data_IF_462865090517
#
_entry.id   IF_462865090517
#
_cell.length_a   1.000
_cell.length_b   1.000
_cell.length_c   1.000
_cell.angle_alpha   90.00
_cell.angle_beta   90.00
_cell.angle_gamma   90.00
#
_symmetry.space_group_name_H-M   'P 1'
#
loop_
_entity.id
_entity.type
_entity.pdbx_description
1 polymer ?
#
# COMPACT_ATOMS: atom_id res chain seq x y z
N UNK A 1 -6.32 -26.19 -0.87
CA UNK A 1 -7.88 -26.93 -0.72
C UNK A 1 -8.42 -26.23 0.31
N UNK A 2 -10.27 -25.65 -0.21
CA UNK A 2 -11.07 -25.70 0.72
C UNK A 2 -11.66 -26.88 0.26
N UNK A 3 -12.71 -27.83 1.69
CA UNK A 3 -13.42 -29.01 1.48
C UNK A 3 -14.41 -28.43 2.73
N UNK A 4 -15.42 -28.14 2.06
CA UNK A 4 -16.55 -27.02 2.15
C UNK A 4 -17.87 -28.10 2.70
N UNK A 5 -18.07 -28.17 4.46
CA UNK A 5 -19.06 -29.13 4.39
C UNK A 5 -20.43 -28.47 4.14
N UNK A 6 -21.30 -29.29 4.39
CA UNK A 6 -23.10 -29.13 4.51
C UNK A 6 -23.65 -30.79 5.53
N UNK A 7 -24.37 -30.00 5.94
CA UNK A 7 -25.30 -30.83 6.92
C UNK A 7 -26.79 -31.66 5.75
N UNK A 8 -26.19 -31.69 4.70
CA UNK A 8 -26.82 -32.59 3.46
C UNK A 8 -25.82 -32.67 2.45
N UNK A 9 -26.58 -33.70 1.40
CA UNK A 9 -25.56 -34.35 0.35
C UNK A 9 -25.63 -33.01 -0.66
N UNK A 10 -23.62 -32.83 -0.65
CA UNK A 10 -23.96 -31.56 -2.07
C UNK A 10 -23.34 -31.47 -3.22
N UNK A 11 -22.55 -33.06 -3.03
CA UNK A 11 -21.68 -33.25 -4.10
C UNK A 11 -21.71 -34.83 -4.43
N UNK A 12 -21.24 -35.49 -5.48
CA UNK A 12 -20.88 -36.74 -5.77
C UNK A 12 -19.25 -36.73 -6.44
N UNK A 13 -19.07 -37.90 -6.24
CA UNK A 13 -17.55 -38.19 -6.33
C UNK A 13 -17.77 -38.80 -7.83
N UNK A 14 -17.02 -38.06 -8.76
CA UNK A 14 -16.58 -38.70 -10.15
C UNK A 14 -16.39 -40.29 -10.58
N UNK A 15 -16.24 -40.72 -9.65
CA UNK A 15 -15.85 -42.51 -9.30
C UNK A 15 -17.18 -43.06 -8.69
N UNK A 16 -17.85 -44.01 -9.47
CA UNK A 16 -18.76 -45.24 -8.57
C UNK A 16 -19.58 -44.33 -8.06
N UNK A 17 -20.34 -43.14 -8.48
CA UNK A 17 -21.02 -41.66 -7.91
C UNK A 17 -21.55 -42.02 -6.00
N UNK A 18 -20.27 -42.22 -5.62
CA UNK A 18 -20.46 -41.74 -4.03
C UNK A 18 -21.18 -40.73 -3.58
N UNK A 19 -21.87 -40.31 -2.88
CA UNK A 19 -22.87 -39.10 -2.56
C UNK A 19 -22.06 -38.39 -1.19
N UNK A 20 -21.45 -37.45 -0.99
CA UNK A 20 -20.72 -36.39 -0.13
C UNK A 20 -21.30 -35.34 0.27
N UNK A 21 -20.77 -35.11 1.72
CA UNK A 21 -21.80 -33.87 2.24
C UNK A 21 -20.81 -32.49 2.59
N UNK A 22 -19.92 -32.74 1.29
CA UNK A 22 -19.08 -31.87 0.99
C UNK A 22 -18.54 -31.40 -0.46
N UNK A 23 -18.26 -30.24 -0.71
CA UNK A 23 -17.74 -29.86 -2.35
C UNK A 23 -16.17 -29.48 -1.90
N UNK A 24 -15.14 -29.88 -3.08
CA UNK A 24 -13.45 -29.51 -3.08
C UNK A 24 -13.63 -28.49 -3.57
N UNK A 25 -12.66 -27.62 -3.25
CA UNK A 25 -12.11 -25.97 -4.11
C UNK A 25 -10.65 -26.07 -3.78
N UNK A 26 -10.31 -26.03 -5.05
CA UNK A 26 -9.24 -25.20 -5.68
C UNK A 26 -8.90 -23.87 -5.29
N UNK A 27 -8.42 -23.34 -3.80
CA UNK A 27 -8.42 -21.53 -3.12
C UNK A 27 -6.99 -21.22 -3.61
N UNK A 28 -6.15 -21.24 -4.64
CA UNK A 28 -4.64 -20.80 -4.86
C UNK A 28 -4.74 -19.46 -4.97
N UNK A 29 -4.03 -18.25 -3.98
CA UNK A 29 -3.95 -17.39 -4.17
C UNK A 29 -4.31 -16.39 -5.34
N UNK A 30 -4.70 -15.72 -5.39
CA UNK A 30 -4.72 -15.11 -6.50
C UNK A 30 -5.49 -15.83 -7.95
N UNK A 31 -5.83 -16.96 -7.56
CA UNK A 31 -6.49 -17.37 -8.65
C UNK A 31 -8.35 -17.53 -8.56
N UNK A 32 -8.93 -18.12 -9.34
CA UNK A 32 -10.48 -18.31 -8.97
C UNK A 32 -10.36 -19.39 -8.36
N UNK A 33 -11.42 -19.98 -7.32
CA UNK A 33 -11.65 -20.62 -6.75
C UNK A 33 -12.06 -21.73 -7.63
N UNK A 34 -11.65 -22.97 -7.84
CA UNK A 34 -12.38 -23.90 -8.92
C UNK A 34 -12.09 -25.25 -8.14
N UNK A 35 -13.37 -25.86 -8.54
CA UNK A 35 -14.32 -26.95 -8.37
C UNK A 35 -13.47 -28.33 -8.43
N UNK A 36 -12.90 -28.99 -7.72
CA UNK A 36 -11.77 -30.35 -8.00
C UNK A 36 -12.94 -31.18 -8.37
N UNK A 37 -12.46 -32.44 -8.60
CA UNK A 37 -13.29 -33.56 -8.60
C UNK A 37 -12.43 -34.48 -7.72
N UNK A 38 -13.05 -35.35 -6.95
CA UNK A 38 -12.74 -36.32 -6.66
C UNK A 38 -13.09 -37.80 -6.82
N UNK A 39 -12.50 -38.25 -6.27
CA UNK A 39 -13.17 -40.25 -5.89
C UNK A 39 -13.11 -40.53 -4.88
N UNK A 40 -13.83 -41.25 -4.09
CA UNK A 40 -14.22 -42.22 -2.61
C UNK A 40 -13.44 -43.19 -2.59
N UNK A 41 -12.62 -43.71 -2.23
CA UNK A 41 -12.44 -45.13 -1.78
C UNK A 41 -12.87 -45.44 -0.48
N UNK A 42 -13.61 -46.37 -0.98
CA UNK A 42 -14.54 -47.05 0.19
C UNK A 42 -13.59 -47.94 0.96
N UNK A 43 -13.53 -47.77 1.93
CA UNK A 43 -12.81 -49.22 3.17
C UNK A 43 -13.79 -49.71 4.24
N UNK A 44 -13.24 -50.35 4.51
CA UNK A 44 -13.85 -51.41 5.59
C UNK A 44 -14.55 -50.72 6.69
N UNK A 45 -15.65 -50.80 7.67
CA UNK A 45 -15.92 -51.75 7.69
C UNK A 45 -17.41 -51.26 6.68
N UNK A 46 -17.61 -50.35 6.10
CA UNK A 46 -18.70 -50.01 4.61
C UNK A 46 -18.52 -49.83 3.61
N UNK A 47 -18.28 -50.93 2.63
CA UNK A 47 -17.34 -50.73 1.54
C UNK A 47 -18.69 -50.79 0.41
N UNK A 48 -19.67 -51.02 0.92
CA UNK A 48 -21.06 -50.95 -0.10
C UNK A 48 -22.07 -50.02 -0.03
N UNK A 49 -21.94 -48.89 0.94
CA UNK A 49 -23.14 -48.33 0.93
C UNK A 49 -22.35 -46.62 -0.26
N UNK A 50 -23.46 -46.12 -0.93
CA UNK A 50 -23.33 -44.72 -1.97
C UNK A 50 -22.81 -43.77 -0.87
N UNK A 51 -22.55 -43.66 -0.01
CA UNK A 51 -22.36 -42.65 0.77
C UNK A 51 -20.83 -42.44 1.32
N UNK A 52 -20.43 -41.43 1.50
CA UNK A 52 -19.05 -41.09 2.07
C UNK A 52 -19.18 -41.14 3.88
N UNK A 53 -18.07 -42.27 4.22
CA UNK A 53 -17.93 -42.47 5.37
C UNK A 53 -16.38 -41.87 5.73
N UNK A 54 -16.15 -41.69 7.50
CA UNK A 54 -15.32 -40.56 7.68
C UNK A 54 -14.01 -41.76 7.75
N UNK A 55 -14.14 -42.79 7.65
CA UNK A 55 -13.07 -43.88 7.28
C UNK A 55 -12.75 -44.09 5.89
N UNK A 56 -13.52 -43.68 4.90
CA UNK A 56 -12.76 -43.39 3.14
C UNK A 56 -11.62 -42.36 3.15
N UNK A 57 -11.24 -42.89 2.21
CA UNK A 57 -10.26 -41.73 1.04
C UNK A 57 -10.59 -41.13 0.55
N UNK A 58 -10.35 -40.07 0.54
CA UNK A 58 -10.82 -39.17 -0.63
C UNK A 58 -9.36 -38.66 -1.96
N UNK A 59 -10.04 -39.40 -2.60
CA UNK A 59 -8.55 -39.18 -3.77
C UNK A 59 -9.01 -37.86 -5.00
N UNK A 60 -7.88 -36.59 -4.80
CA UNK A 60 -7.92 -35.82 -5.55
C UNK A 60 -7.39 -36.08 -6.66
N UNK A 61 -7.75 -35.27 -8.40
CA UNK A 61 -7.14 -35.32 -9.41
C UNK A 61 -6.87 -33.99 -9.87
N UNK A 62 -5.93 -33.85 -10.47
CA UNK A 62 -5.57 -32.47 -11.50
C UNK A 62 -5.59 -33.07 -12.70
N UNK A 63 -6.05 -32.05 -13.99
CA UNK A 63 -5.70 -32.45 -15.27
C UNK A 63 -6.89 -32.81 -15.88
N UNK A 64 -7.04 -32.22 -17.37
CA UNK A 64 -7.96 -32.99 -18.13
C UNK A 64 -8.68 -34.53 -17.32
N UNK A 65 -10.11 -34.53 -17.97
CA UNK A 65 -10.99 -35.71 -17.68
C UNK A 65 -10.79 -36.37 -16.34
N UNK A 66 -10.01 -37.77 -16.48
CA UNK A 66 -9.50 -38.48 -15.43
C UNK A 66 -8.11 -38.38 -14.54
N UNK A 67 -7.53 -37.22 -14.69
CA UNK A 67 -6.18 -36.87 -14.74
C UNK A 67 -5.11 -37.46 -13.57
N UNK A 68 -4.08 -36.83 -13.03
CA UNK A 68 -3.46 -37.93 -12.20
C UNK A 68 -3.79 -37.42 -11.12
N UNK A 69 -3.89 -39.00 -10.31
CA UNK A 69 -4.39 -38.47 -8.57
C UNK A 69 -3.26 -37.53 -8.16
N UNK A 70 -3.71 -36.80 -7.57
CA UNK A 70 -2.53 -35.78 -6.95
C UNK A 70 -2.38 -36.12 -5.09
N UNK A 71 -3.76 -35.98 -4.28
CA UNK A 71 -3.79 -35.69 -2.81
C UNK A 71 -4.68 -36.52 -2.49
N UNK A 72 -4.23 -37.51 -1.46
CA UNK A 72 -5.16 -38.25 -0.58
C UNK A 72 -5.29 -37.51 0.84
N UNK A 73 -6.94 -37.97 1.13
CA UNK A 73 -7.62 -37.15 2.06
C UNK A 73 -7.93 -37.94 2.92
N UNK A 74 -7.68 -38.08 3.95
CA UNK A 74 -8.28 -39.18 4.76
C UNK A 74 -8.48 -38.36 6.63
N UNK A 75 -9.87 -38.37 7.10
CA UNK A 75 -10.31 -37.69 7.91
C UNK A 75 -10.34 -39.11 9.20
N UNK A 76 -9.17 -38.47 10.18
CA UNK A 76 -9.57 -39.61 11.40
C UNK A 76 -10.09 -39.20 12.56
N UNK A 77 -10.91 -40.00 13.34
CA UNK A 77 -11.55 -39.70 14.41
C UNK A 77 -10.44 -39.29 15.43
N UNK A 78 -10.93 -38.69 16.47
CA UNK A 78 -10.21 -37.68 17.20
C UNK A 78 -9.76 -39.20 18.35
N UNK A 79 -8.24 -39.09 18.83
CA UNK A 79 -7.87 -39.90 19.94
C UNK A 79 -8.49 -39.86 21.31
N UNK A 80 -9.48 -38.77 21.09
CA UNK A 80 -9.63 -38.41 23.10
C UNK A 80 -11.06 -37.42 23.02
N UNK A 81 -11.82 -37.46 23.30
CA UNK A 81 -13.05 -36.93 23.56
C UNK A 81 -14.32 -37.30 22.57
N UNK A 82 -15.77 -36.66 22.35
CA UNK A 82 -16.79 -36.99 21.54
C UNK A 82 -16.57 -36.64 19.99
N UNK A 83 -16.49 -37.34 19.25
CA UNK A 83 -16.36 -36.95 17.59
C UNK A 83 -17.72 -35.74 17.53
N UNK A 84 -17.21 -34.74 16.83
CA UNK A 84 -18.51 -33.86 16.44
C UNK A 84 -18.17 -33.92 14.82
N UNK A 85 -19.04 -34.29 13.87
CA UNK A 85 -19.47 -34.32 12.65
C UNK A 85 -19.48 -32.86 12.26
N UNK A 86 -18.67 -32.45 10.95
CA UNK A 86 -18.72 -31.23 10.38
C UNK A 86 -20.15 -31.22 9.99
N UNK A 87 -20.61 -29.64 9.96
CA UNK A 87 -21.95 -29.14 9.40
C UNK A 87 -22.05 -28.37 8.79
N UNK A 88 -23.16 -27.23 8.69
CA UNK A 88 -23.35 -26.35 7.79
C UNK A 88 -22.31 -25.34 7.67
N UNK A 89 -21.69 -24.54 6.61
CA UNK A 89 -20.21 -23.72 6.88
C UNK A 89 -18.90 -24.17 7.71
N UNK A 90 -19.16 -25.58 8.17
CA UNK A 90 -17.44 -25.77 8.11
C UNK A 90 -16.52 -26.14 7.07
N UNK A 91 -15.30 -25.23 7.48
CA UNK A 91 -14.25 -25.68 6.02
C UNK A 91 -13.03 -25.98 6.61
N UNK A 92 -12.92 -26.92 5.87
CA UNK A 92 -11.32 -27.93 6.23
C UNK A 92 -10.23 -26.83 5.15
N UNK A 93 -9.57 -26.76 5.69
CA UNK A 93 -8.43 -25.97 4.87
C UNK A 93 -6.89 -26.75 4.49
N UNK A 94 -6.80 -27.26 3.50
CA UNK A 94 -5.51 -27.90 3.00
C UNK A 94 -4.58 -26.94 2.64
N UNK A 95 -3.49 -26.30 2.91
CA UNK A 95 -2.79 -25.41 2.64
C UNK A 95 -1.53 -26.33 2.31
N UNK A 96 -1.02 -25.96 1.12
CA UNK A 96 0.35 -26.53 1.36
C UNK A 96 1.36 -25.39 0.33
N UNK A 97 2.43 -25.15 0.68
CA UNK A 97 3.56 -24.57 0.14
C UNK A 97 4.08 -25.14 -1.57
N UNK A 98 3.80 -24.20 -2.20
CA UNK A 98 3.96 -24.46 -3.60
C UNK A 98 5.07 -23.82 -3.94
N UNK A 99 6.31 -24.27 -4.64
CA UNK A 99 7.07 -23.35 -4.83
C UNK A 99 7.09 -23.04 -6.44
N UNK A 100 7.66 -21.31 -6.64
CA UNK A 100 7.55 -21.24 -8.37
C UNK A 100 8.10 -21.50 -8.80
N UNK A 101 7.67 -21.69 -10.55
CA UNK A 101 7.94 -22.12 -11.65
C UNK A 101 8.57 -20.94 -12.57
N UNK A 102 9.00 -21.72 -13.49
CA UNK A 102 9.65 -20.39 -14.32
C UNK A 102 8.79 -20.36 -15.15
N UNK A 103 7.39 -20.48 -15.41
CA UNK A 103 6.49 -20.42 -15.77
C UNK A 103 5.25 -19.12 -15.12
N UNK A 104 5.88 -19.01 -13.73
CA UNK A 104 4.40 -17.87 -13.01
C UNK A 104 4.90 -16.36 -13.33
N UNK A 105 3.71 -15.78 -13.97
CA UNK A 105 3.86 -14.27 -14.37
C UNK A 105 3.02 -13.93 -13.30
N UNK A 106 3.91 -12.93 -12.81
CA UNK A 106 3.56 -11.49 -11.84
C UNK A 106 3.19 -10.38 -12.81
N UNK A 107 2.18 -10.19 -12.00
CA UNK A 107 1.63 -8.72 -12.41
C UNK A 107 1.62 -7.77 -11.81
N UNK A 108 1.84 -6.64 -11.80
CA UNK A 108 1.95 -5.22 -11.17
C UNK A 108 1.54 -4.45 -12.16
N UNK A 109 0.08 -3.62 -11.00
CA UNK A 109 -0.53 -2.55 -11.87
C UNK A 109 0.14 -1.07 -10.47
N UNK A 110 0.29 -0.20 -11.05
CA UNK A 110 1.26 1.21 -11.11
C UNK A 110 -0.03 2.14 -10.78
N UNK A 111 -0.04 2.17 -10.08
CA UNK A 111 -1.18 3.86 -9.67
C UNK A 111 -0.74 5.01 -9.79
N UNK A 112 -1.45 5.99 -10.39
CA UNK A 112 -0.53 7.36 -11.12
C UNK A 112 -0.60 7.58 -9.36
N UNK A 113 0.40 9.28 -9.26
CA UNK A 113 0.50 9.87 -8.40
C UNK A 113 -0.95 10.67 -8.51
N UNK A 114 -1.85 11.02 -7.08
CA UNK A 114 -2.81 12.36 -7.78
C UNK A 114 -2.49 13.12 -6.19
N UNK A 115 -3.40 14.44 -6.06
CA UNK A 115 -3.50 15.22 -5.22
C UNK A 115 -4.40 15.21 -4.66
N UNK A 116 -4.45 14.71 -3.20
CA UNK A 116 -5.68 14.24 -1.95
C UNK A 116 -6.38 15.71 -1.51
N UNK A 117 -7.10 16.54 -1.90
CA UNK A 117 -7.26 17.94 -1.43
C UNK A 117 -7.45 17.98 0.21
N UNK A 118 -7.78 16.70 0.58
CA UNK A 118 -8.41 16.92 2.08
C UNK A 118 -6.61 16.49 3.12
N UNK A 119 -6.01 15.85 2.11
CA UNK A 119 -4.77 15.54 3.44
C UNK A 119 -3.71 17.41 2.63
N UNK A 120 -3.56 17.46 1.33
CA UNK A 120 -3.18 19.00 1.17
C UNK A 120 -3.46 20.11 2.02
N UNK A 121 -5.00 19.92 2.48
CA UNK A 121 -5.08 21.11 3.79
C UNK A 121 -4.57 21.21 4.69
N UNK A 122 -4.05 19.82 5.14
CA UNK A 122 -3.78 19.13 6.88
C UNK A 122 -1.95 19.55 6.42
N UNK A 123 -1.62 19.17 5.30
CA UNK A 123 0.02 19.43 5.07
C UNK A 123 0.44 21.13 5.06
N UNK A 124 -0.47 22.16 4.88
CA UNK A 124 -0.17 23.36 4.28
C UNK A 124 0.47 24.11 6.08
N UNK A 125 -0.05 23.25 7.57
CA UNK A 125 0.94 23.54 8.29
C UNK A 125 1.93 23.05 8.87
N UNK A 126 2.43 22.32 7.37
CA UNK A 126 3.69 21.93 7.64
C UNK A 126 5.08 22.75 7.12
N UNK A 127 4.65 23.81 6.27
CA UNK A 127 5.25 24.88 5.47
C UNK A 127 6.33 25.61 6.44
N UNK A 128 7.29 25.67 6.03
CA UNK A 128 8.33 26.28 6.79
C UNK A 128 9.86 26.84 6.29
N UNK A 129 10.49 27.92 6.76
CA UNK A 129 11.28 28.32 5.89
C UNK A 129 12.79 28.37 6.88
N UNK A 130 13.32 27.43 6.00
CA UNK A 130 14.90 26.68 6.30
C UNK A 130 16.07 27.43 5.49
N UNK A 131 16.87 27.84 6.42
CA UNK A 131 16.83 27.85 8.31
C UNK A 131 16.17 29.27 8.73
N UNK A 132 15.57 28.77 10.08
CA UNK A 132 14.90 29.45 10.75
C UNK A 132 15.08 29.64 11.98
N UNK A 133 16.48 30.60 12.67
CA UNK A 133 16.28 31.61 12.22
C UNK A 133 17.88 31.49 10.84
N UNK A 134 18.00 32.59 9.71
CA UNK A 134 18.87 32.50 8.91
C UNK A 134 19.90 33.19 9.70
N UNK A 135 21.11 32.85 10.18
CA UNK A 135 22.68 33.36 10.91
C UNK A 135 23.69 33.44 10.17
N UNK A 136 23.89 34.62 9.64
CA UNK A 136 24.87 35.11 8.47
C UNK A 136 25.38 33.83 7.24
N UNK A 137 25.62 32.57 7.79
CA UNK A 137 25.41 31.56 6.67
C UNK A 137 24.99 30.54 6.74
N UNK A 138 24.65 29.72 5.85
CA UNK A 138 24.35 28.28 6.30
C UNK A 138 24.26 27.09 5.58
N UNK A 139 24.60 25.92 5.95
CA UNK A 139 25.30 24.42 5.87
C UNK A 139 24.78 24.25 4.17
N UNK A 140 23.38 25.14 3.72
CA UNK A 140 22.75 24.37 2.33
C UNK A 140 23.04 25.14 1.30
N UNK A 141 23.95 26.31 1.60
CA UNK A 141 24.45 27.32 0.90
C UNK A 141 25.85 26.45 -0.19
N UNK A 142 25.27 26.42 -1.57
CA UNK A 142 26.78 25.61 -2.37
C UNK A 142 28.26 26.50 -2.12
N UNK A 143 29.27 26.40 -2.00
CA UNK A 143 30.14 26.94 -1.66
C UNK A 143 31.01 27.43 -3.45
N UNK A 144 31.05 28.50 -3.54
CA UNK A 144 31.58 28.84 -4.79
C UNK A 144 32.96 27.61 -4.80
N UNK A 145 33.10 27.05 -5.35
CA UNK A 145 34.38 25.83 -6.31
C UNK A 145 34.95 27.16 -6.92
N UNK A 146 35.19 28.17 -7.32
CA UNK A 146 36.16 28.81 -8.16
C UNK A 146 36.78 30.02 -7.04
N UNK A 147 36.10 30.58 -6.61
CA UNK A 147 36.14 31.24 -5.36
C UNK A 147 35.64 30.90 -3.90
N UNK A 148 36.78 30.53 -3.23
CA UNK A 148 36.45 29.66 -1.70
C UNK A 148 36.58 30.56 -0.67
N UNK A 149 36.90 31.61 -1.19
CA UNK A 149 36.40 33.56 -0.53
C UNK A 149 34.80 34.06 -0.26
N UNK A 150 34.43 33.51 -1.76
CA UNK A 150 33.21 34.06 -1.83
C UNK A 150 32.15 32.58 -1.43
N UNK A 151 31.45 32.70 -0.73
CA UNK A 151 30.87 32.29 0.00
C UNK A 151 28.95 31.61 -0.02
N UNK A 152 29.05 31.63 -1.62
CA UNK A 152 27.85 31.37 -2.49
C UNK A 152 26.86 32.63 -2.07
N UNK A 153 25.61 32.47 -3.03
CA UNK A 153 24.28 32.87 -2.31
C UNK A 153 23.75 32.73 -1.52
N UNK A 154 23.02 33.92 -0.92
CA UNK A 154 22.66 33.95 0.68
C UNK A 154 21.57 32.91 0.47
N UNK A 155 20.89 32.41 0.51
CA UNK A 155 19.49 31.75 0.77
C UNK A 155 18.79 31.24 1.64
N UNK A 156 17.49 31.57 1.84
CA UNK A 156 16.39 31.02 2.86
C UNK A 156 15.69 29.67 1.83
N UNK A 157 14.74 28.64 2.25
CA UNK A 157 14.25 27.86 1.21
C UNK A 157 12.31 27.53 2.27
N UNK A 158 12.07 27.99 1.40
CA UNK A 158 10.43 27.51 1.24
C UNK A 158 10.28 25.99 1.72
N UNK A 159 9.67 24.86 2.35
CA UNK A 159 9.45 23.64 2.16
C UNK A 159 8.00 23.41 2.11
N UNK A 160 7.89 21.86 2.29
CA UNK A 160 6.45 21.74 1.98
C UNK A 160 5.50 22.27 0.81
N UNK A 161 6.02 22.82 0.00
CA UNK A 161 5.24 23.75 -0.71
C UNK A 161 4.21 22.74 -1.62
N UNK A 162 2.74 23.16 -2.15
CA UNK A 162 2.00 22.60 -2.65
C UNK A 162 2.12 22.87 -4.39
N UNK A 163 2.10 21.77 -5.22
CA UNK A 163 2.40 21.93 -6.60
C UNK A 163 2.22 23.74 -6.81
N UNK A 164 1.73 24.59 -6.95
CA UNK A 164 1.44 25.70 -7.13
C UNK A 164 0.90 26.30 -5.99
N UNK A 165 1.88 27.81 -6.19
CA UNK A 165 1.12 28.48 -4.80
C UNK A 165 2.21 29.65 -4.93
N UNK A 166 1.72 30.93 -4.70
CA UNK A 166 2.17 32.28 -4.24
C UNK A 166 2.98 32.56 -2.57
N UNK A 167 4.10 32.77 -2.51
CA UNK A 167 4.75 33.33 -1.23
C UNK A 167 5.27 34.58 -1.19
N UNK A 168 4.28 35.19 -0.39
CA UNK A 168 4.55 37.03 -0.24
C UNK A 168 5.25 37.23 0.61
N UNK A 169 6.01 37.82 1.02
CA UNK A 169 7.06 37.84 1.80
C UNK A 169 7.08 39.36 2.76
N UNK A 170 6.81 39.62 3.66
CA UNK A 170 6.49 40.96 4.07
C UNK A 170 6.98 41.74 5.60
N UNK A 171 7.69 42.91 5.45
CA UNK A 171 8.06 43.13 7.01
C UNK A 171 6.72 43.08 8.07
N UNK A 172 7.41 43.05 9.61
CA UNK A 172 6.24 43.22 10.88
C UNK A 172 5.49 44.22 10.19
N UNK A 173 5.72 45.66 9.49
CA UNK A 173 5.09 46.14 9.76
C UNK A 173 4.02 46.44 8.18
N UNK A 174 3.96 45.09 7.66
CA UNK A 174 3.02 45.00 6.58
C UNK A 174 3.49 45.41 5.15
N UNK A 175 4.50 45.83 4.91
CA UNK A 175 5.95 45.96 3.63
C UNK A 175 5.86 45.17 3.28
N UNK A 176 5.44 44.71 1.57
CA UNK A 176 5.69 43.74 0.63
C UNK A 176 6.76 43.74 0.28
N UNK A 177 7.94 42.91 0.63
CA UNK A 177 9.26 43.02 0.23
C UNK A 177 9.75 42.27 -1.30
N UNK A 178 8.94 41.10 -1.40
CA UNK A 178 9.21 40.28 -2.04
C UNK A 178 7.74 38.83 -2.57
N UNK A 179 7.67 38.93 -3.69
CA UNK A 179 6.44 37.97 -4.34
C UNK A 179 7.31 36.58 -5.50
N UNK A 180 7.58 35.84 -5.06
CA UNK A 180 7.62 34.28 -5.40
C UNK A 180 6.36 33.21 -5.70
N UNK A 181 6.65 33.15 -7.29
CA UNK A 181 5.45 32.37 -8.01
C UNK A 181 6.42 30.94 -7.68
N UNK A 182 5.68 29.44 -7.06
CA UNK A 182 6.28 28.04 -7.31
C UNK A 182 5.50 27.52 -7.87
N UNK A 183 5.75 26.80 -8.81
CA UNK A 183 4.90 26.40 -10.06
C UNK A 183 6.06 24.35 -10.56
N UNK A 184 5.76 23.53 -9.58
CA UNK A 184 6.35 22.44 -9.36
C UNK A 184 5.74 20.75 -9.96
N UNK A 185 6.24 19.76 -9.92
CA UNK A 185 6.05 18.48 -10.06
C UNK A 185 5.36 17.80 -8.42
N UNK A 186 4.59 16.93 -8.58
CA UNK A 186 4.25 16.86 -7.39
C UNK A 186 5.25 16.08 -5.93
N UNK A 187 6.61 16.55 -6.95
CA UNK A 187 7.42 15.79 -5.50
C UNK A 187 8.81 16.59 -5.39
N UNK A 188 8.34 18.31 -5.73
CA UNK A 188 9.13 18.82 -5.48
C UNK A 188 7.97 20.11 -4.70
N UNK A 189 8.32 20.17 -3.28
CA UNK A 189 7.68 21.36 -2.60
C UNK A 189 8.89 22.59 -2.35
N UNK A 190 9.90 22.84 -2.85
CA UNK A 190 10.61 23.41 -2.63
C UNK A 190 11.04 24.81 -3.50
N UNK A 191 11.48 25.81 -2.93
CA UNK A 191 11.63 27.23 -3.42
C UNK A 191 12.46 27.97 -2.40
N UNK A 192 13.47 28.73 -3.44
CA UNK A 192 13.87 29.46 -2.51
C UNK A 192 14.19 30.92 -2.85
N UNK A 193 14.84 31.67 -1.95
CA UNK A 193 14.48 33.27 -2.16
C UNK A 193 15.97 34.00 -1.59
N UNK A 194 16.61 34.47 -2.05
CA UNK A 194 17.94 35.29 -2.32
C UNK A 194 17.97 35.97 -1.11
N UNK A 195 16.88 36.49 -0.22
CA UNK A 195 16.58 37.36 0.77
C UNK A 195 17.05 38.92 0.24
N UNK A 196 16.43 38.97 -1.20
CA UNK A 196 16.09 40.30 -1.87
C UNK A 196 15.26 40.58 -1.99
N UNK A 197 14.72 42.46 -2.16
CA UNK A 197 13.32 42.72 -2.57
C UNK A 197 13.29 42.58 -3.90
N UNK A 198 11.69 43.13 -4.17
CA UNK A 198 11.46 42.94 -5.82
C UNK A 198 12.25 43.35 -6.85
N UNK A 199 12.93 44.92 -6.43
CA UNK A 199 13.94 45.96 -7.00
C UNK A 199 15.47 44.98 -6.98
N UNK A 200 15.35 43.47 -6.31
CA UNK A 200 16.54 42.99 -6.01
C UNK A 200 17.73 43.53 -5.19
N UNK A 201 17.41 44.53 -4.19
CA UNK A 201 18.10 44.89 -2.76
C UNK A 201 18.34 44.13 -1.89
N UNK A 202 19.44 43.83 -1.61
CA UNK A 202 19.42 42.71 0.20
C UNK A 202 18.57 43.65 1.19
N UNK A 203 17.98 42.57 1.97
CA UNK A 203 17.44 43.24 2.82
C UNK A 203 17.70 43.13 4.24
N UNK A 204 17.16 43.99 5.28
CA UNK A 204 18.11 44.44 6.48
C UNK A 204 17.72 43.04 7.28
N UNK A 205 18.43 43.29 8.82
CA UNK A 205 18.90 42.08 9.91
C UNK A 205 17.08 42.18 9.88
N UNK A 206 16.37 41.68 10.95
CA UNK A 206 15.00 41.66 11.67
C UNK A 206 13.80 39.92 11.06
N UNK A 207 13.14 40.58 12.03
CA UNK A 207 11.40 39.19 11.61
C UNK A 207 10.72 39.55 10.46
N UNK A 208 10.87 38.56 9.69
CA UNK A 208 9.22 38.71 8.43
C UNK A 208 8.60 37.93 8.46
N UNK A 209 7.39 38.45 7.60
CA UNK A 209 6.24 37.05 7.67
C UNK A 209 6.41 36.94 6.42
N UNK A 210 5.53 35.83 6.62
CA UNK A 210 5.26 35.10 4.87
C UNK A 210 3.88 34.77 5.13
N UNK A 211 3.54 35.01 3.16
CA UNK A 211 2.15 34.24 3.15
C UNK A 211 2.44 33.43 2.14
N UNK A 212 1.74 31.98 2.17
CA UNK A 212 1.52 31.04 1.18
C UNK A 212 0.19 31.33 0.69
N UNK A 213 -0.01 30.98 -0.48
CA UNK A 213 -1.64 31.22 -1.09
C UNK A 213 -1.36 30.32 -1.95
N UNK A 214 -2.27 29.30 -1.69
CA UNK A 214 -2.04 27.73 -2.79
C UNK A 214 -3.65 27.69 -3.78
N UNK A 215 -4.30 28.93 -3.50
CA UNK A 215 -6.07 28.60 -4.01
C UNK A 215 -6.61 27.83 -3.29
N UNK A 216 -7.12 27.13 -4.36
CA UNK A 216 -8.51 25.88 -3.31
C UNK A 216 -7.81 25.34 -2.56
N UNK A 217 -6.42 24.86 -2.10
CA UNK A 217 -5.70 24.30 -1.15
C UNK A 217 -5.75 25.11 0.35
N UNK A 218 -6.04 26.24 0.13
CA UNK A 218 -5.90 27.23 1.27
C UNK A 218 -4.80 28.36 1.54
N UNK A 219 -4.47 29.08 2.76
CA UNK A 219 -3.49 29.78 3.29
C UNK A 219 -2.86 28.87 4.58
N UNK A 220 -1.33 29.85 4.02
CA UNK A 220 -0.66 29.93 5.16
C UNK A 220 0.20 30.73 5.81
N UNK A 221 0.04 31.10 6.74
CA UNK A 221 1.13 32.28 7.46
C UNK A 221 1.94 32.15 7.94
N UNK A 222 2.79 32.49 8.10
CA UNK A 222 3.85 32.12 9.33
C UNK A 222 5.21 33.45 9.45
N UNK A 223 6.53 33.24 10.49
CA UNK A 223 7.29 34.21 10.68
C UNK A 223 8.51 33.71 10.53
N UNK A 224 9.63 34.25 10.01
CA UNK A 224 11.10 34.03 10.17
C UNK A 224 12.21 35.50 10.18
N UNK A 225 13.08 34.95 11.25
CA UNK A 225 14.49 35.76 11.31
C UNK A 225 15.08 35.89 10.48
N UNK A 226 16.27 36.47 10.44
CA UNK A 226 16.91 37.05 9.62
C UNK A 226 18.46 37.77 10.29
N UNK A 227 19.39 37.57 10.87
CA UNK A 227 20.37 37.83 11.99
C UNK A 227 21.38 38.00 10.99
N UNK A 228 21.90 39.14 10.83
CA UNK A 228 23.46 39.46 10.00
C UNK A 228 24.61 39.62 10.96
#
# INVERSE_FOLDING_TARGET
>A
YEVRFSSSIVDTGSFAGILTPFEIYKTTMGMIPEKQRFAIIKKPPNDSNDTWDTHDEIVLFEGDGFGSPTWMIKFLMPSEGTAVPPGDGDIYYIVTTRPFYIEDVFTFVTKASRIDEELGINELDKISVVPNPYVMTNVLEQLDRQNPRDRGPRRVYFNHLPTECTIRIYTMSGELVNTLTHQSTIDDGKEYWDLTTNDNFPIAYGVYLFHVDAGELGEKIGRFAVIK
#
